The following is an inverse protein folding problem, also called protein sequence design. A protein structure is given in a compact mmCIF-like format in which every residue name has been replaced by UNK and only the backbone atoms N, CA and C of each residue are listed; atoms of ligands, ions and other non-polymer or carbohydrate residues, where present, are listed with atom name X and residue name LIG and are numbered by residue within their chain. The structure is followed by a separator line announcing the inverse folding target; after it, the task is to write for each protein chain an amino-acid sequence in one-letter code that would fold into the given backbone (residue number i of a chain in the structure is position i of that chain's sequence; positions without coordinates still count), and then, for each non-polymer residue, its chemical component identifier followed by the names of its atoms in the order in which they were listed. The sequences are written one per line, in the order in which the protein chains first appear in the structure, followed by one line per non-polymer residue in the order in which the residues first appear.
data_IF_207931313092
#
_entry.id   IF_207931313092
#
_cell.length_a   1.000
_cell.length_b   1.000
_cell.length_c   1.000
_cell.angle_alpha   90.00
_cell.angle_beta   90.00
_cell.angle_gamma   90.00
#
_symmetry.space_group_name_H-M   'P 1'
#
loop_
_entity.id
_entity.type
_entity.pdbx_description
1 polymer ?
#
# COMPACT_ATOMS: atom_id res chain seq x y z
N UNK A 1 -25.82 -16.33 0.46
CA UNK A 1 -27.30 -16.12 0.35
C UNK A 1 -27.94 -16.40 -1.28
N UNK A 2 -28.53 -17.38 -1.51
CA UNK A 2 -29.17 -17.45 -2.85
C UNK A 2 -30.04 -16.33 -2.92
N UNK A 3 -29.93 -16.20 -4.35
CA UNK A 3 -31.10 -15.28 -4.82
C UNK A 3 -31.56 -16.03 -5.47
N UNK A 4 -33.51 -16.16 -5.31
CA UNK A 4 -34.29 -16.47 -5.19
C UNK A 4 -34.82 -16.08 -7.06
N UNK A 5 -35.59 -16.99 -7.36
CA UNK A 5 -36.23 -17.09 -8.56
C UNK A 5 -37.60 -15.64 -8.98
N UNK A 6 -37.68 -15.60 -7.70
CA UNK A 6 -38.80 -14.20 -7.42
C UNK A 6 -37.93 -13.02 -7.47
N UNK A 7 -36.91 -13.27 -6.76
CA UNK A 7 -36.33 -11.86 -7.13
C UNK A 7 -35.38 -11.28 -8.57
N UNK A 8 -35.24 -12.21 -9.39
CA UNK A 8 -34.86 -11.96 -10.38
C UNK A 8 -36.21 -11.29 -11.71
N UNK A 9 -37.56 -12.09 -11.08
CA UNK A 9 -38.58 -11.52 -11.60
C UNK A 9 -38.91 -10.26 -11.31
N UNK A 10 -38.71 -9.85 -10.11
CA UNK A 10 -38.74 -8.47 -9.83
C UNK A 10 -37.53 -7.31 -10.13
N UNK A 11 -36.39 -8.07 -10.44
CA UNK A 11 -35.49 -6.73 -11.07
C UNK A 11 -36.06 -6.51 -12.69
N UNK A 12 -36.33 -8.09 -13.21
CA UNK A 12 -36.74 -7.64 -14.72
C UNK A 12 -38.70 -6.46 -14.48
N UNK A 13 -38.88 -6.52 -13.45
CA UNK A 13 -40.16 -5.74 -13.27
C UNK A 13 -39.21 -4.19 -12.64
N UNK A 14 -38.38 -3.82 -12.74
CA UNK A 14 -37.97 -3.00 -12.53
C UNK A 14 -38.02 -2.56 -11.12
N UNK A 15 -39.08 -3.55 -10.21
CA UNK A 15 -39.23 -2.60 -8.48
C UNK A 15 -37.83 -2.92 -7.67
N UNK A 16 -36.91 -3.72 -8.25
CA UNK A 16 -35.94 -3.66 -7.38
C UNK A 16 -34.57 -3.59 -8.71
N UNK A 17 -33.33 -3.24 -7.50
CA UNK A 17 -32.23 -2.53 -8.62
C UNK A 17 -31.64 -3.93 -9.31
N UNK A 18 -30.84 -3.42 -10.52
CA UNK A 18 -30.20 -4.67 -10.52
C UNK A 18 -29.08 -4.71 -9.83
N UNK A 19 -29.18 -6.48 -10.07
CA UNK A 19 -27.92 -6.93 -9.42
C UNK A 19 -26.79 -6.30 -9.90
N UNK A 20 -25.96 -5.86 -9.19
CA UNK A 20 -24.37 -5.60 -9.43
C UNK A 20 -23.78 -6.77 -9.88
N UNK A 21 -23.03 -6.95 -10.99
CA UNK A 21 -22.23 -7.66 -11.69
C UNK A 21 -21.42 -7.81 -10.68
N UNK A 22 -21.12 -8.71 -9.79
CA UNK A 22 -19.76 -9.10 -8.89
C UNK A 22 -18.95 -9.27 -9.83
N UNK A 23 -17.91 -8.88 -10.96
CA UNK A 23 -17.00 -9.52 -11.67
C UNK A 23 -15.83 -10.39 -10.48
N UNK A 24 -15.95 -11.18 -10.85
CA UNK A 24 -15.02 -12.50 -9.59
C UNK A 24 -13.90 -11.90 -9.95
N UNK A 25 -12.98 -11.67 -8.50
CA UNK A 25 -11.58 -11.53 -8.16
C UNK A 25 -10.64 -12.50 -9.49
N UNK A 26 -11.17 -13.67 -10.31
CA UNK A 26 -10.42 -14.56 -10.73
C UNK A 26 -10.73 -14.33 -12.23
N UNK A 27 -11.81 -13.57 -12.65
CA UNK A 27 -12.51 -12.78 -13.96
C UNK A 27 -11.32 -11.97 -14.04
N UNK A 28 -10.64 -10.91 -13.24
CA UNK A 28 -10.33 -9.91 -13.10
C UNK A 28 -8.56 -10.14 -13.70
N UNK A 29 -8.38 -10.91 -12.87
CA UNK A 29 -6.96 -12.16 -13.08
C UNK A 29 -6.66 -12.18 -14.24
N UNK A 30 -7.95 -13.50 -15.00
CA UNK A 30 -7.82 -13.85 -16.08
C UNK A 30 -7.90 -12.71 -16.95
N UNK A 31 -8.82 -11.78 -17.23
CA UNK A 31 -9.05 -10.39 -18.13
C UNK A 31 -6.98 -9.67 -18.36
N UNK A 32 -6.35 -9.14 -16.90
CA UNK A 32 -5.31 -8.72 -17.24
C UNK A 32 -4.25 -9.76 -17.59
N UNK A 33 -4.29 -11.22 -17.15
CA UNK A 33 -3.12 -12.08 -17.86
C UNK A 33 -3.68 -11.94 -19.17
N UNK A 34 -4.76 -12.03 -19.92
CA UNK A 34 -5.36 -12.09 -21.29
C UNK A 34 -4.06 -10.62 -21.94
N UNK A 35 -4.55 -9.72 -21.21
CA UNK A 35 -4.54 -8.33 -21.57
C UNK A 35 -2.52 -8.11 -22.14
N UNK A 36 -1.77 -8.78 -21.02
CA UNK A 36 -0.47 -8.55 -20.71
C UNK A 36 -0.15 -9.61 -21.32
N UNK A 37 -0.46 -10.74 -21.69
CA UNK A 37 -0.04 -11.87 -22.77
C UNK A 37 -0.01 -10.81 -24.51
N UNK A 38 -1.00 -10.13 -24.40
CA UNK A 38 -1.96 -9.52 -26.03
C UNK A 38 -0.28 -8.41 -26.15
N UNK A 39 -0.19 -7.63 -25.07
CA UNK A 39 0.89 -6.55 -24.59
C UNK A 39 2.45 -7.45 -25.51
N UNK A 40 2.87 -8.45 -24.66
CA UNK A 40 4.36 -9.09 -24.96
C UNK A 40 4.03 -9.75 -26.33
N UNK A 41 2.86 -9.76 -26.91
CA UNK A 41 2.76 -10.68 -28.00
C UNK A 41 3.21 -9.41 -29.39
N UNK A 42 2.12 -8.70 -29.05
CA UNK A 42 2.57 -6.96 -29.84
C UNK A 42 4.01 -6.49 -29.88
N UNK A 43 4.36 -6.50 -28.47
CA UNK A 43 5.99 -6.04 -28.61
C UNK A 43 6.71 -6.75 -29.40
N UNK A 44 7.03 -8.10 -28.97
CA UNK A 44 7.74 -8.58 -29.99
C UNK A 44 7.60 -9.31 -31.61
N UNK A 45 6.50 -8.98 -31.51
CA UNK A 45 5.88 -9.14 -33.28
C UNK A 45 6.00 -7.54 -33.99
N UNK A 46 6.23 -6.55 -33.60
CA UNK A 46 6.06 -5.27 -33.37
C UNK A 46 7.29 -4.43 -33.53
N UNK A 47 8.26 -4.64 -32.42
CA UNK A 47 9.53 -4.00 -32.57
C UNK A 47 10.63 -4.50 -33.01
N UNK A 48 11.31 -3.87 -33.53
CA UNK A 48 12.56 -4.44 -34.28
C UNK A 48 14.05 -4.55 -32.55
N UNK A 49 14.76 -5.13 -32.72
CA UNK A 49 16.08 -5.22 -31.94
C UNK A 49 16.39 -3.65 -31.24
N UNK A 50 17.02 -2.93 -31.97
CA UNK A 50 16.82 -1.67 -31.56
C UNK A 50 15.61 -1.12 -30.61
N UNK A 51 14.53 -1.05 -31.20
CA UNK A 51 13.65 -0.68 -30.21
C UNK A 51 13.02 -1.50 -29.08
N UNK A 52 13.06 -2.67 -29.00
CA UNK A 52 13.45 -3.44 -27.59
C UNK A 52 14.51 -3.05 -26.72
N UNK A 53 15.58 -2.67 -27.42
CA UNK A 53 17.01 -1.96 -26.59
C UNK A 53 16.64 -0.92 -25.81
N UNK A 54 15.86 0.40 -26.55
CA UNK A 54 15.31 1.64 -26.07
C UNK A 54 14.23 1.09 -24.75
N UNK A 55 13.25 0.14 -25.69
CA UNK A 55 12.32 -0.09 -24.16
C UNK A 55 13.02 -0.97 -23.13
N UNK A 56 14.15 -1.59 -22.87
CA UNK A 56 14.31 -2.18 -21.64
C UNK A 56 14.89 -0.81 -20.80
N UNK A 57 16.07 0.05 -21.45
CA UNK A 57 16.38 0.77 -20.62
C UNK A 57 15.95 1.89 -20.14
N UNK A 58 14.17 2.20 -20.47
CA UNK A 58 13.12 2.85 -20.25
C UNK A 58 12.72 2.07 -18.79
N UNK A 59 12.50 0.43 -19.06
CA UNK A 59 11.69 0.03 -18.12
C UNK A 59 12.93 -0.31 -16.43
N UNK A 60 14.27 -0.15 -16.91
CA UNK A 60 15.68 -0.41 -16.15
C UNK A 60 15.15 0.76 -15.63
N UNK A 61 14.99 2.53 -15.84
CA UNK A 61 15.08 3.21 -15.22
C UNK A 61 13.92 3.74 -14.31
N UNK A 62 12.78 3.24 -14.78
CA UNK A 62 11.43 2.94 -14.21
C UNK A 62 11.77 2.01 -12.61
N UNK A 63 12.10 1.12 -12.90
CA UNK A 63 12.39 -0.08 -11.81
C UNK A 63 13.49 0.49 -10.62
N UNK A 64 14.61 1.42 -11.37
CA UNK A 64 15.73 2.13 -10.72
C UNK A 64 14.58 3.09 -9.60
N UNK A 65 14.09 3.46 -10.39
CA UNK A 65 12.83 4.95 -9.34
C UNK A 65 12.56 4.47 -8.49
N UNK A 66 11.47 3.62 -9.36
CA UNK A 66 10.64 2.82 -7.90
C UNK A 66 11.72 2.00 -6.94
N UNK A 67 12.59 1.32 -6.69
CA UNK A 67 13.50 0.59 -5.61
C UNK A 67 14.20 2.48 -5.03
N UNK A 68 14.21 3.01 -5.47
CA UNK A 68 14.98 4.25 -4.85
C UNK A 68 13.91 5.16 -4.15
N UNK A 69 12.57 5.06 -4.39
CA UNK A 69 11.44 5.24 -3.85
C UNK A 69 10.93 4.72 -2.58
N UNK A 70 11.20 2.99 -2.84
CA UNK A 70 10.63 2.00 -1.90
C UNK A 70 11.86 2.62 -0.46
N UNK A 71 13.56 2.90 -1.11
CA UNK A 71 13.86 2.82 0.12
C UNK A 71 14.05 4.25 0.43
N UNK A 72 13.62 5.45 0.31
CA UNK A 72 13.37 6.41 1.08
C UNK A 72 12.37 6.19 2.31
N UNK A 73 11.19 5.79 1.36
CA UNK A 73 10.17 5.47 2.18
C UNK A 73 10.59 4.16 3.57
N UNK A 74 11.21 3.04 3.37
CA UNK A 74 12.02 2.24 4.42
C UNK A 74 13.06 3.86 5.69
N UNK A 75 13.64 4.30 4.67
CA UNK A 75 14.31 5.04 6.17
C UNK A 75 13.39 5.97 6.56
N UNK A 76 12.56 6.53 6.21
CA UNK A 76 11.66 7.59 6.65
C UNK A 76 10.90 6.58 7.62
N UNK A 77 10.62 5.59 7.16
CA UNK A 77 9.73 4.63 8.82
C UNK A 77 10.53 4.19 9.73
N UNK A 78 12.21 4.13 9.34
CA UNK A 78 12.67 3.58 10.43
C UNK A 78 13.20 5.17 11.32
N UNK A 79 13.89 6.28 10.72
CA UNK A 79 13.61 7.73 11.24
C UNK A 79 12.40 7.79 11.96
N UNK A 80 10.75 7.37 11.54
CA UNK A 80 10.43 7.61 12.70
C UNK A 80 9.79 6.68 13.81
N UNK A 81 10.61 5.77 13.56
CA UNK A 81 11.02 4.90 15.15
C UNK A 81 11.83 5.51 15.40
N UNK A 82 12.56 5.74 15.42
CA UNK A 82 13.74 6.01 16.41
C UNK A 82 13.22 7.95 16.82
N UNK A 83 12.59 7.64 17.71
CA UNK A 83 11.72 8.68 18.56
C UNK A 83 12.91 9.41 19.94
N UNK A 84 13.17 7.88 19.95
CA UNK A 84 13.54 8.11 21.18
C UNK A 84 14.99 7.15 21.35
N UNK A 85 15.99 7.53 22.31
CA UNK A 85 17.13 7.21 22.19
C UNK A 85 18.26 7.40 22.97
N UNK A 86 17.66 8.38 23.63
CA UNK A 86 19.47 8.70 24.88
C UNK A 86 18.05 8.92 26.15
N UNK A 87 18.67 8.62 27.23
CA UNK A 87 18.35 9.34 28.91
C UNK A 87 18.46 10.96 28.97
N UNK A 88 17.35 11.51 29.31
CA UNK A 88 17.06 13.00 29.04
C UNK A 88 16.81 13.14 31.08
N UNK A 89 17.77 13.82 31.43
CA UNK A 89 17.17 14.33 32.73
C UNK A 89 16.26 15.74 33.00
N UNK A 90 15.42 15.77 33.96
CA UNK A 90 13.86 16.28 33.95
C UNK A 90 14.24 16.91 35.12
N UNK A 91 13.79 17.99 35.19
CA UNK A 91 13.36 18.37 36.66
C UNK A 91 11.72 18.24 37.09
N UNK A 92 11.39 18.40 38.25
CA UNK A 92 9.73 18.47 38.97
C UNK A 92 9.10 19.18 38.44
N UNK A 93 8.76 20.47 37.60
CA UNK A 93 7.66 21.17 37.01
C UNK A 93 7.42 20.15 35.72
N UNK A 94 8.87 19.74 34.89
CA UNK A 94 8.69 18.91 33.10
C UNK A 94 8.20 17.72 33.50
N UNK A 95 8.39 17.07 34.71
CA UNK A 95 7.44 15.67 34.92
C UNK A 95 6.16 15.79 34.67
N UNK A 96 5.52 15.93 34.25
CA UNK A 96 3.88 16.29 33.81
C UNK A 96 4.21 15.82 32.41
N UNK A 97 4.47 16.85 31.50
CA UNK A 97 4.99 17.01 30.14
C UNK A 97 5.69 15.72 30.04
N UNK A 98 6.55 15.44 30.33
CA UNK A 98 7.23 14.12 29.67
C UNK A 98 7.21 12.89 30.16
N UNK A 99 6.45 12.89 31.31
CA UNK A 99 5.58 11.43 31.57
C UNK A 99 4.43 11.43 31.84
N UNK A 100 3.81 11.96 32.27
CA UNK A 100 2.17 12.30 32.24
C UNK A 100 1.86 12.51 30.85
N UNK A 101 2.05 13.39 30.01
CA UNK A 101 1.07 13.30 28.68
C UNK A 101 1.99 12.26 27.75
N UNK A 102 3.33 12.39 28.08
CA UNK A 102 3.81 11.06 27.00
C UNK A 102 3.39 9.55 27.20
N UNK A 103 2.80 9.06 28.35
CA UNK A 103 2.86 7.58 28.68
C UNK A 103 1.62 7.63 27.81
N UNK A 104 0.69 8.57 27.35
CA UNK A 104 -0.43 8.47 26.86
C UNK A 104 -0.42 7.78 25.12
N UNK A 105 1.32 8.23 24.51
CA UNK A 105 1.91 8.13 23.24
C UNK A 105 2.75 6.65 23.30
N UNK A 106 3.58 6.59 24.46
CA UNK A 106 4.44 5.83 24.05
C UNK A 106 4.77 5.34 26.21
N UNK A 107 5.20 3.81 26.18
CA UNK A 107 5.49 3.39 27.65
C UNK A 107 7.22 4.47 28.16
N UNK A 108 6.87 5.26 29.24
CA UNK A 108 8.09 5.88 29.49
C UNK A 108 8.34 5.16 30.61
N UNK A 109 10.03 5.14 30.85
CA UNK A 109 11.11 4.70 32.28
C UNK A 109 11.29 6.06 32.84
N UNK A 110 11.01 5.92 34.46
CA UNK A 110 11.92 7.10 34.75
C UNK A 110 12.87 6.45 35.81
N UNK A 111 14.21 6.92 35.91
CA UNK A 111 15.14 6.81 37.34
C UNK A 111 15.08 7.74 38.16
N UNK A 112 14.02 7.25 39.43
CA UNK A 112 14.22 8.24 40.31
C UNK A 112 15.61 8.13 41.45
N UNK A 113 16.44 9.20 41.43
CA UNK A 113 17.58 9.24 41.81
C UNK A 113 17.81 10.19 43.18
N UNK A 114 18.13 9.87 44.19
CA UNK A 114 18.54 10.95 44.95
C UNK A 114 20.04 11.09 45.15
N UNK A 115 20.38 12.47 44.85
CA UNK A 115 21.73 12.86 44.81
C UNK A 115 22.02 12.45 46.34
#
# INVERSE_FOLDING_TARGET
MEDTEWNDILRRKGILPPKEIEIKEEEIIRIAQEAADAKEKEIMEQKTLDELDELEDELDEVVMEEYRKKRIQELKKLAETEKYGEVIEISKPDFIRHVTEESNRAPVVVLLKKD
#
